data_IF_884334471842
#
_entry.id   IF_884334471842
#
_cell.length_a   1.000
_cell.length_b   1.000
_cell.length_c   1.000
_cell.angle_alpha   90.00
_cell.angle_beta   90.00
_cell.angle_gamma   90.00
#
_symmetry.space_group_name_H-M   'P 1'
#
loop_
_entity.id
_entity.type
_entity.pdbx_description
1 polymer ?
#
# COMPACT_ATOMS: atom_id res chain seq x y z
N UNK A 1 -2.62 6.78 -7.59
CA UNK A 1 -2.27 5.76 -8.15
C UNK A 1 -2.84 6.09 -9.64
N UNK A 2 -2.98 5.25 -10.76
CA UNK A 2 -3.94 5.30 -11.67
C UNK A 2 -5.55 5.30 -11.70
N UNK A 3 -6.27 5.93 -12.10
CA UNK A 3 -7.26 6.00 -11.91
C UNK A 3 -8.26 5.46 -13.00
N UNK A 4 -9.62 5.28 -12.80
CA UNK A 4 -10.13 4.44 -13.96
C UNK A 4 -10.47 2.83 -13.80
N UNK A 5 -10.75 2.19 -15.38
CA UNK A 5 -10.79 1.15 -15.73
C UNK A 5 -10.09 0.48 -16.68
N UNK A 6 -9.52 1.40 -17.13
CA UNK A 6 -8.20 0.79 -18.26
C UNK A 6 -7.62 0.31 -17.99
N UNK A 7 -6.70 -0.60 -19.24
CA UNK A 7 -5.44 -1.74 -18.88
C UNK A 7 -4.62 -0.82 -18.14
N UNK A 8 -4.32 0.03 -17.96
CA UNK A 8 -3.23 0.69 -16.92
C UNK A 8 -3.89 1.32 -15.84
N UNK A 9 -4.72 1.39 -15.50
CA UNK A 9 -5.53 1.55 -14.12
C UNK A 9 -4.93 0.65 -13.22
N UNK A 10 -5.24 0.95 -11.62
CA UNK A 10 -4.87 0.35 -10.95
C UNK A 10 -5.52 -0.70 -10.51
N UNK A 11 -6.93 -0.33 -11.15
CA UNK A 11 -8.34 -1.51 -10.75
C UNK A 11 -8.00 -2.75 -11.46
N UNK A 12 -7.00 -2.30 -12.68
CA UNK A 12 -6.73 -3.62 -13.76
C UNK A 12 -5.57 -4.21 -13.11
N UNK A 13 -4.92 -3.48 -12.17
CA UNK A 13 -3.85 -4.31 -12.17
C UNK A 13 -2.61 -4.33 -10.53
N UNK A 14 -4.23 -4.21 -9.79
CA UNK A 14 -3.87 -4.55 -8.18
C UNK A 14 -4.29 -6.29 -7.53
N UNK A 15 -4.47 -7.05 -8.18
CA UNK A 15 -4.53 -8.49 -8.04
C UNK A 15 -3.32 -8.99 -6.70
N UNK A 16 -2.19 -8.48 -6.61
CA UNK A 16 -1.46 -9.10 -5.66
C UNK A 16 -1.44 -8.01 -4.06
N UNK A 17 -2.04 -6.67 -4.18
CA UNK A 17 -2.79 -6.28 -3.11
C UNK A 17 -4.49 -6.82 -2.76
N UNK A 18 -4.65 -7.46 -3.62
CA UNK A 18 -6.04 -8.31 -3.22
C UNK A 18 -5.69 -9.35 -2.72
N UNK A 19 -4.69 -10.23 -3.32
CA UNK A 19 -4.53 -11.21 -2.36
C UNK A 19 -3.74 -11.29 -0.83
N UNK A 20 -3.12 -10.03 -1.13
CA UNK A 20 -2.62 -9.51 0.39
C UNK A 20 -4.16 -9.37 1.53
N UNK A 21 -4.44 -8.35 0.51
CA UNK A 21 -5.73 -8.53 1.54
C UNK A 21 -6.97 -9.55 2.23
N UNK A 22 -6.56 -10.49 1.00
CA UNK A 22 -7.41 -11.76 1.58
C UNK A 22 -6.41 -12.41 2.58
N UNK A 23 -6.00 -12.52 2.66
CA UNK A 23 -4.37 -13.19 3.62
C UNK A 23 -4.57 -12.66 4.74
N UNK A 24 -4.93 -11.19 5.10
CA UNK A 24 -4.70 -10.42 5.91
C UNK A 24 -6.43 -10.68 6.60
N UNK A 25 -6.98 -10.91 5.90
CA UNK A 25 -8.61 -10.92 5.92
C UNK A 25 -8.68 -11.52 7.62
N UNK A 26 -8.28 -12.63 8.51
CA UNK A 26 -8.59 -13.53 9.51
C UNK A 26 -8.18 -12.15 11.16
N UNK A 27 -6.76 -11.59 10.46
CA UNK A 27 -6.64 -10.47 11.63
C UNK A 27 -7.56 -9.38 11.58
N UNK A 28 -7.88 -8.87 10.40
CA UNK A 28 -8.72 -8.06 10.65
C UNK A 28 -10.12 -8.18 11.07
N UNK A 29 -10.80 -9.10 11.10
CA UNK A 29 -11.71 -10.01 11.76
C UNK A 29 -11.58 -10.39 12.93
N UNK A 30 -10.58 -10.68 13.40
CA UNK A 30 -10.25 -10.89 14.73
C UNK A 30 -9.96 -9.29 15.51
N UNK A 31 -9.28 -8.56 15.19
CA UNK A 31 -9.20 -8.01 15.91
C UNK A 31 -10.71 -6.80 15.89
N UNK A 32 -11.68 -6.38 15.06
CA UNK A 32 -13.09 -6.49 15.17
C UNK A 32 -14.07 -6.71 16.57
N UNK A 33 -13.93 -8.11 16.60
CA UNK A 33 -14.53 -8.91 17.39
C UNK A 33 -14.07 -8.49 18.47
N UNK A 34 -12.88 -8.56 18.60
CA UNK A 34 -12.13 -8.44 19.86
C UNK A 34 -12.59 -6.76 20.73
N UNK A 35 -12.01 -5.61 19.73
CA UNK A 35 -12.66 -4.77 19.49
C UNK A 35 -14.32 -4.13 20.08
N UNK A 36 -14.87 -4.69 19.58
CA UNK A 36 -16.23 -5.21 20.02
C UNK A 36 -16.91 -5.70 21.41
N UNK A 37 -16.01 -6.62 21.73
CA UNK A 37 -16.07 -7.30 22.77
C UNK A 37 -15.59 -6.01 24.08
N UNK A 38 -14.81 -5.65 23.69
CA UNK A 38 -14.01 -4.17 24.60
C UNK A 38 -14.81 -2.90 24.90
N UNK A 39 -15.37 -2.59 23.42
CA UNK A 39 -16.36 -1.32 23.34
C UNK A 39 -17.98 -1.74 23.70
N UNK A 40 -18.22 -2.50 24.64
CA UNK A 40 -19.50 -3.24 24.83
C UNK A 40 -20.68 -2.95 23.26
N UNK A 41 -20.11 -3.46 21.94
CA UNK A 41 -20.57 -3.18 21.01
C UNK A 41 -21.58 -1.81 21.37
N UNK A 42 -20.98 -0.85 20.96
CA UNK A 42 -21.52 1.03 20.56
C UNK A 42 -22.66 0.36 19.62
N UNK A 43 -23.66 1.36 19.59
CA UNK A 43 -24.92 1.96 18.91
C UNK A 43 -24.80 2.03 17.49
N UNK A 44 -23.30 2.83 17.36
CA UNK A 44 -22.76 3.77 16.06
C UNK A 44 -20.59 3.32 16.55
N UNK A 45 -20.93 2.78 15.01
CA UNK A 45 -18.88 2.20 14.74
C UNK A 45 -18.91 3.18 13.87
N UNK A 46 -17.57 3.83 13.83
CA UNK A 46 -17.29 4.46 12.41
C UNK A 46 -15.85 3.69 12.67
N UNK A 47 -15.64 3.69 11.38
CA UNK A 47 -14.67 2.86 11.00
C UNK A 47 -13.82 3.71 9.80
N UNK A 48 -12.46 3.84 9.28
CA UNK A 48 -11.61 4.17 8.48
C UNK A 48 -10.91 3.35 7.53
N UNK A 49 -11.12 3.53 5.96
CA UNK A 49 -10.10 2.89 5.58
C UNK A 49 -8.74 3.64 4.82
N UNK A 50 -7.60 3.67 5.14
CA UNK A 50 -6.58 4.70 4.40
C UNK A 50 -5.29 4.26 3.73
N UNK A 51 -5.77 5.18 2.83
CA UNK A 51 -5.63 4.80 1.09
C UNK A 51 -5.81 3.69 0.45
N UNK A 52 -7.13 3.82 0.23
CA UNK A 52 -8.14 3.26 -0.16
C UNK A 52 -7.87 3.32 -1.93
N UNK A 53 -7.74 4.16 -2.63
CA UNK A 53 -6.86 4.25 -3.78
C UNK A 53 -8.53 4.21 -4.60
N UNK A 54 -8.12 3.71 -5.86
CA UNK A 54 -9.36 3.42 -7.06
C UNK A 54 -9.57 1.91 -7.25
N UNK A 55 -10.67 1.34 -7.30
CA UNK A 55 -11.07 -0.02 -7.98
C UNK A 55 -11.50 -0.90 -6.74
N UNK A 56 -11.69 -2.42 -6.83
CA UNK A 56 -12.78 -3.16 -6.22
C UNK A 56 -11.83 -3.64 -4.99
N UNK A 57 -10.93 -3.61 -4.08
CA UNK A 57 -9.96 -4.10 -3.62
C UNK A 57 -10.50 -3.00 -2.15
N UNK A 58 -10.86 -1.80 -1.87
CA UNK A 58 -11.30 -1.75 -0.79
C UNK A 58 -12.80 -1.67 -1.06
N UNK A 59 -13.63 -2.48 -1.96
CA UNK A 59 -14.98 -2.81 -1.75
C UNK A 59 -15.05 -4.29 -0.80
N UNK A 60 -13.94 -4.67 -1.53
CA UNK A 60 -13.91 -6.08 -0.59
C UNK A 60 -13.38 -6.06 1.01
N UNK A 61 -12.67 -4.98 1.16
CA UNK A 61 -12.26 -4.57 2.60
C UNK A 61 -13.51 -4.11 3.71
N UNK A 62 -14.32 -3.50 3.11
CA UNK A 62 -15.00 -2.72 3.15
C UNK A 62 -16.32 -3.83 3.91
N UNK A 63 -16.94 -4.73 2.72
CA UNK A 63 -17.82 -5.84 3.01
C UNK A 63 -17.56 -6.82 4.15
N UNK A 64 -15.93 -6.87 3.84
CA UNK A 64 -15.21 -7.82 5.38
C UNK A 64 -15.61 -7.54 6.22
N UNK A 65 -15.38 -6.01 6.47
CA UNK A 65 -15.59 -5.30 7.88
C UNK A 65 -16.81 -5.11 7.93
N UNK A 66 -17.44 -4.57 7.26
CA UNK A 66 -19.13 -4.67 7.42
C UNK A 66 -19.82 -6.01 8.49
N UNK A 67 -19.08 -7.16 7.59
CA UNK A 67 -20.09 -8.12 7.76
C UNK A 67 -19.22 -8.99 8.91
N UNK A 68 -18.46 -8.10 8.88
CA UNK A 68 -17.89 -8.92 10.50
C UNK A 68 -18.36 -8.34 11.66
N UNK A 69 -18.56 -6.66 11.66
CA UNK A 69 -19.12 -5.44 12.55
C UNK A 69 -20.65 -6.63 12.81
N UNK A 70 -21.29 -6.93 11.57
CA UNK A 70 -22.91 -7.47 11.74
C UNK A 70 -22.94 -8.53 12.21
N UNK A 71 -22.48 -9.48 11.60
CA UNK A 71 -22.39 -11.06 12.41
C UNK A 71 -21.96 -10.71 13.70
N UNK A 72 -21.04 -9.95 14.18
CA UNK A 72 -20.91 -10.12 15.32
C UNK A 72 -22.00 -9.44 16.27
N UNK A 73 -22.97 -8.73 16.19
CA UNK A 73 -23.88 -7.94 17.02
C UNK A 73 -25.27 -9.32 16.52
N UNK A 74 -25.35 -9.80 15.88
CA UNK A 74 -26.26 -10.83 15.49
C UNK A 74 -26.20 -12.25 16.40
N UNK A 75 -24.83 -12.49 16.55
CA UNK A 75 -24.61 -13.32 17.82
C UNK A 75 -24.34 -12.76 19.45
N UNK A 76 -24.71 -11.84 19.77
CA UNK A 76 -25.23 -11.31 21.17
C UNK A 76 -26.38 -10.91 21.39
N UNK A 77 -27.59 -11.32 20.13
CA UNK A 77 -28.66 -11.00 19.39
C UNK A 77 -29.55 -9.15 19.77
N UNK A 78 -28.36 -8.47 19.87
CA UNK A 78 -27.74 -6.79 19.85
C UNK A 78 -28.79 -6.21 18.10
N UNK A 79 -29.15 -5.06 18.77
CA UNK A 79 -29.71 -4.49 17.51
C UNK A 79 -28.38 -3.84 16.73
N UNK A 80 -28.46 -4.17 15.16
CA UNK A 80 -27.32 -3.71 14.55
C UNK A 80 -26.61 -2.17 14.73
N UNK A 81 -25.43 -1.98 14.75
CA UNK A 81 -24.96 -0.74 14.62
C UNK A 81 -24.95 -0.01 13.55
N UNK A 82 -25.46 1.43 13.60
CA UNK A 82 -24.94 1.97 12.90
C UNK A 82 -23.30 2.20 12.33
N UNK A 83 -23.13 2.21 10.99
CA UNK A 83 -21.74 2.27 10.63
C UNK A 83 -21.27 3.38 9.20
N UNK A 84 -20.49 3.91 10.24
CA UNK A 84 -19.85 5.12 9.38
C UNK A 84 -18.52 4.93 8.85
N UNK A 85 -18.62 4.31 7.64
CA UNK A 85 -17.04 3.71 6.73
C UNK A 85 -16.50 5.26 6.21
N UNK A 86 -15.28 5.35 6.42
CA UNK A 86 -14.35 6.26 5.73
C UNK A 86 -13.34 5.71 4.93
N UNK A 87 -13.79 6.28 3.88
CA UNK A 87 -12.95 6.11 2.38
C UNK A 87 -11.42 6.95 2.74
N UNK A 88 -10.51 7.01 2.61
CA UNK A 88 -9.66 8.21 2.83
C UNK A 88 -8.07 8.15 1.79
N UNK A 89 -7.67 8.67 0.92
CA UNK A 89 -6.51 9.10 0.08
C UNK A 89 -6.57 10.07 -0.08
N UNK A 90 -5.19 10.62 -0.96
CA UNK A 90 -4.99 11.64 -1.12
C UNK A 90 -5.90 12.73 -2.53
N UNK A 91 -6.41 14.11 -2.00
CA UNK A 91 -7.03 14.57 -3.28
C UNK A 91 -6.93 14.04 -4.57
N UNK A 92 -5.86 14.05 -5.26
CA UNK A 92 -6.09 13.08 -6.40
C UNK A 92 -6.53 12.04 -7.08
N UNK A 93 -6.76 11.11 -5.90
CA UNK A 93 -7.48 9.87 -6.11
C UNK A 93 -8.69 10.04 -6.23
N UNK A 94 -8.97 8.86 -7.18
CA UNK A 94 -10.51 8.89 -8.33
C UNK A 94 -11.40 7.89 -7.51
N UNK A 95 -12.33 9.25 -6.59
CA UNK A 95 -12.96 9.05 -6.00
C UNK A 95 -14.20 8.57 -6.58
N UNK A 96 -14.39 9.20 -7.69
CA UNK A 96 -15.80 8.84 -8.47
C UNK A 96 -15.51 7.66 -9.27
N UNK A 97 -14.96 6.88 -9.52
CA UNK A 97 -14.43 5.21 -9.62
C UNK A 97 -15.35 4.55 -8.62
N UNK A 98 -14.66 4.81 -7.40
CA UNK A 98 -14.76 3.93 -6.36
C UNK A 98 -16.49 4.32 -5.83
N UNK A 99 -16.70 5.85 -5.80
CA UNK A 99 -17.91 6.04 -5.42
C UNK A 99 -19.41 5.55 -6.79
N UNK A 100 -19.15 4.77 -7.70
CA UNK A 100 -20.23 4.30 -8.78
C UNK A 100 -20.17 3.05 -8.43
N UNK A 101 -19.55 2.83 -7.68
CA UNK A 101 -19.34 0.93 -7.15
C UNK A 101 -19.95 0.97 -5.28
N UNK A 102 -20.55 1.91 -4.71
CA UNK A 102 -21.34 1.71 -3.58
C UNK A 102 -22.43 1.52 -3.83
N UNK A 103 -23.27 1.71 -4.73
CA UNK A 103 -24.89 1.29 -5.06
C UNK A 103 -24.76 -0.63 -4.82
N UNK A 104 -23.69 -0.52 -5.55
CA UNK A 104 -23.26 -2.26 -5.72
C UNK A 104 -23.28 -3.09 -4.06
N UNK A 105 -22.54 -2.58 -3.53
CA UNK A 105 -22.09 -2.75 -2.33
C UNK A 105 -23.19 -2.37 -1.06
N UNK A 106 -23.82 -1.55 -1.30
CA UNK A 106 -25.33 -1.21 -0.12
C UNK A 106 -26.06 -2.18 -0.63
N UNK A 107 -26.07 -3.45 -1.79
CA UNK A 107 -27.00 -4.21 -1.58
C UNK A 107 -26.71 -5.42 -1.17
N UNK A 108 -25.18 -5.97 -1.09
CA UNK A 108 -24.48 -6.82 -0.51
C UNK A 108 -24.38 -7.05 1.03
N UNK A 109 -24.55 -5.34 2.01
CA UNK A 109 -24.63 -5.72 3.06
C UNK A 109 -25.91 -5.85 3.94
N UNK A 110 -26.25 -5.95 5.05
CA UNK A 110 -26.86 -5.77 6.03
C UNK A 110 -26.65 -4.96 6.86
N UNK A 111 -28.25 -4.33 7.21
CA UNK A 111 -28.19 -2.80 8.07
C UNK A 111 -27.43 -1.75 7.42
N UNK A 112 -27.24 -0.64 8.57
CA UNK A 112 -26.83 0.93 7.76
C UNK A 112 -25.87 1.20 8.05
N UNK A 113 -25.49 1.34 6.55
CA UNK A 113 -23.71 1.31 6.37
C UNK A 113 -23.91 2.78 5.60
N UNK A 114 -22.80 4.38 6.13
CA UNK A 114 -23.11 5.42 5.40
C UNK A 114 -21.90 5.72 4.72
N UNK A 115 -21.47 5.61 3.75
CA UNK A 115 -19.65 5.87 2.78
C UNK A 115 -19.53 7.30 3.13
N UNK A 116 -18.45 7.66 3.38
CA UNK A 116 -17.68 8.87 2.88
C UNK A 116 -16.32 8.75 2.60
N UNK A 117 -16.05 9.99 1.42
CA UNK A 117 -15.11 9.59 0.70
C UNK A 117 -13.90 10.95 1.62
N UNK A 118 -12.60 10.84 2.69
CA UNK A 118 -12.49 11.92 3.05
C UNK A 118 -10.84 11.69 2.52
N UNK A 119 -10.70 13.42 1.32
CA UNK A 119 -9.30 13.68 1.18
C UNK A 119 -8.46 14.01 1.14
N UNK A 120 -6.92 13.77 1.61
CA UNK A 120 -6.16 14.38 2.78
C UNK A 120 -5.17 13.28 2.78
N UNK A 121 -3.76 14.01 3.43
CA UNK A 121 -3.24 12.68 3.26
C UNK A 121 -3.30 12.37 5.19
N UNK A 122 -3.04 11.02 5.35
CA UNK A 122 -2.96 10.30 6.46
C UNK A 122 -1.59 10.80 7.21
N UNK A 123 -0.57 11.49 6.73
CA UNK A 123 0.30 12.21 8.12
C UNK A 123 0.05 13.32 8.66
N UNK A 124 -1.63 13.87 8.20
CA UNK A 124 -1.98 14.67 9.00
C UNK A 124 -3.24 14.36 9.65
N UNK A 125 -3.83 15.38 10.33
CA UNK A 125 -5.16 15.14 10.75
C UNK A 125 -6.89 15.27 9.77
N UNK A 126 -7.24 13.98 10.10
CA UNK A 126 -8.19 13.18 9.23
C UNK A 126 -9.46 13.75 9.68
N UNK A 127 -9.78 13.11 11.05
CA UNK A 127 -10.59 13.12 11.89
C UNK A 127 -10.83 14.32 13.09
N UNK A 128 -12.34 13.89 13.67
CA UNK A 128 -12.18 14.71 14.86
C UNK A 128 -11.56 13.79 16.12
N UNK A 129 -11.33 14.79 17.07
CA UNK A 129 -10.65 13.91 18.26
C UNK A 129 -11.90 12.93 18.62
N UNK A 130 -11.39 11.35 19.07
CA UNK A 130 -11.73 10.25 19.80
C UNK A 130 -12.82 9.96 18.69
N UNK A 131 -13.02 9.80 17.80
CA UNK A 131 -14.16 9.39 17.00
C UNK A 131 -14.62 8.04 15.99
N UNK A 132 -12.73 7.91 15.79
CA UNK A 132 -12.63 6.53 15.07
C UNK A 132 -12.78 5.34 16.26
N UNK A 133 -13.40 4.28 15.68
CA UNK A 133 -13.47 3.22 16.63
C UNK A 133 -12.46 2.11 15.64
N UNK A 134 -12.18 1.46 14.57
CA UNK A 134 -11.24 0.47 13.84
C UNK A 134 -10.61 1.66 12.28
N UNK A 135 -9.69 1.31 12.62
CA UNK A 135 -8.83 1.93 11.54
C UNK A 135 -8.25 0.80 10.89
N UNK A 136 -8.08 0.74 9.18
CA UNK A 136 -7.48 0.03 8.25
C UNK A 136 -6.49 0.31 7.33
N UNK A 137 -5.45 0.12 6.94
CA UNK A 137 -4.59 0.46 6.00
C UNK A 137 -3.83 -0.90 5.44
N UNK A 138 -3.71 -1.14 4.03
CA UNK A 138 -3.19 -1.95 3.33
C UNK A 138 -2.35 -1.15 1.98
N UNK A 139 -1.26 -1.49 1.89
CA UNK A 139 -0.14 -0.99 1.20
C UNK A 139 -0.28 0.75 1.05
N UNK A 140 -0.35 1.12 2.02
CA UNK A 140 -0.24 3.03 1.74
C UNK A 140 0.74 3.30 2.49
N UNK A 141 1.22 2.87 3.87
CA UNK A 141 1.62 2.99 4.92
C UNK A 141 3.88 3.93 4.54
N UNK A 142 3.90 2.61 3.37
CA UNK A 142 4.82 2.64 2.67
C UNK A 142 5.78 3.64 1.75
N UNK A 143 4.64 4.02 1.45
CA UNK A 143 4.17 5.85 0.99
C UNK A 143 4.71 6.92 1.49
N UNK A 144 5.98 7.40 1.75
CA UNK A 144 6.54 8.57 2.15
C UNK A 144 5.69 9.63 2.10
N UNK A 145 5.90 10.57 2.87
CA UNK A 145 5.25 11.75 2.87
C UNK A 145 5.90 12.85 1.87
N UNK A 146 7.15 12.73 1.37
CA UNK A 146 8.13 13.53 0.65
C UNK A 146 8.95 12.63 0.31
N UNK A 147 10.10 12.87 -1.00
CA UNK A 147 11.28 12.46 -1.46
C UNK A 147 12.45 12.78 -0.24
N UNK A 148 12.98 11.73 0.20
CA UNK A 148 14.23 11.97 1.70
C UNK A 148 15.25 13.19 0.73
N UNK A 149 15.68 14.06 1.53
CA UNK A 149 16.75 15.19 1.71
C UNK A 149 17.91 14.67 1.32
N UNK A 150 19.21 14.46 0.89
CA UNK A 150 20.76 14.14 1.43
C UNK A 150 20.54 12.40 0.01
N UNK A 151 20.13 12.84 -0.71
CA UNK A 151 20.23 11.40 -1.88
C UNK A 151 21.39 11.94 -3.10
N UNK A 152 21.76 12.92 -3.32
CA UNK A 152 22.74 13.44 -4.66
C UNK A 152 23.53 12.30 -4.47
N UNK A 153 23.99 11.39 -3.93
CA UNK A 153 25.02 9.84 -4.24
C UNK A 153 23.88 8.59 -5.00
N UNK A 154 23.01 9.09 -4.89
CA UNK A 154 21.75 8.19 -5.05
C UNK A 154 22.11 7.91 -7.13
N UNK A 155 23.17 8.52 -7.43
CA UNK A 155 23.35 8.17 -8.77
C UNK A 155 22.49 6.79 -9.93
N UNK A 156 22.17 7.00 -10.89
CA UNK A 156 21.72 6.04 -11.71
C UNK A 156 20.88 5.03 -11.10
N UNK A 157 20.23 5.43 -10.25
CA UNK A 157 18.94 4.84 -9.41
C UNK A 157 17.64 5.71 -9.27
N UNK A 158 16.60 5.41 -9.29
CA UNK A 158 15.56 5.44 -8.53
C UNK A 158 15.07 5.56 -6.87
N UNK A 159 15.81 4.61 -6.26
CA UNK A 159 15.62 4.29 -5.21
C UNK A 159 16.89 3.38 -4.45
N UNK A 160 17.15 2.98 -2.87
CA UNK A 160 17.88 2.64 -2.64
C UNK A 160 18.18 1.11 -3.74
N UNK A 161 19.20 0.57 -4.28
CA UNK A 161 19.99 -0.32 -4.34
C UNK A 161 21.33 -0.88 -3.50
N UNK A 162 21.18 -2.28 -4.44
CA UNK A 162 22.72 -2.95 -3.36
C UNK A 162 23.82 -2.22 -4.22
N UNK A 163 24.88 -1.73 -3.05
CA UNK A 163 25.87 -1.16 -3.54
C UNK A 163 25.71 0.29 -3.26
N UNK A 164 24.44 0.87 -2.93
CA UNK A 164 24.18 2.16 -2.32
C UNK A 164 24.83 3.05 -1.42
N UNK A 165 24.98 4.12 -1.04
CA UNK A 165 25.84 4.67 0.20
C UNK A 165 24.66 4.30 1.32
N UNK A 166 25.67 4.38 2.78
CA UNK A 166 24.89 4.21 3.91
C UNK A 166 24.01 5.64 3.95
N UNK A 167 24.53 6.72 3.42
CA UNK A 167 23.73 7.84 3.88
C UNK A 167 22.52 7.73 2.75
N UNK A 168 22.49 7.23 1.61
CA UNK A 168 21.44 6.90 0.80
C UNK A 168 20.06 6.27 2.16
N UNK A 169 20.54 5.13 1.98
CA UNK A 169 19.51 4.32 2.84
C UNK A 169 18.97 4.92 4.42
N UNK A 170 19.97 5.62 4.97
CA UNK A 170 19.47 6.48 6.37
C UNK A 170 18.47 7.46 5.96
N UNK A 171 19.12 8.03 4.96
CA UNK A 171 18.01 9.52 4.27
C UNK A 171 16.14 8.83 4.20
N UNK A 172 16.31 7.70 3.89
CA UNK A 172 14.89 7.00 3.61
C UNK A 172 14.56 6.70 4.91
N UNK A 173 15.31 5.95 5.72
CA UNK A 173 14.88 5.47 6.89
C UNK A 173 14.50 6.38 7.64
N UNK A 174 14.86 7.61 7.64
CA UNK A 174 14.81 8.48 8.76
C UNK A 174 13.92 9.24 8.13
N UNK A 175 13.24 9.45 7.19
CA UNK A 175 11.79 9.85 6.39
C UNK A 175 11.02 9.13 6.89
N UNK A 176 11.15 7.50 7.01
CA UNK A 176 10.13 6.86 6.93
C UNK A 176 9.79 6.87 8.88
N UNK A 177 10.79 6.83 9.22
CA UNK A 177 10.56 7.00 10.77
C UNK A 177 9.83 8.26 11.49
N UNK A 178 9.96 9.09 10.73
CA UNK A 178 9.60 10.76 10.48
C UNK A 178 7.68 10.53 10.38
N UNK A 179 7.93 10.38 9.54
CA UNK A 179 6.54 10.01 8.79
C UNK A 179 5.50 8.85 9.69
N UNK A 180 5.74 7.85 9.62
CA UNK A 180 5.27 6.98 10.95
C UNK A 180 5.22 7.10 12.08
N UNK A 181 6.30 8.08 12.74
CA UNK A 181 5.69 8.51 14.36
C UNK A 181 4.53 9.56 13.68
N UNK A 182 4.65 10.38 13.08
CA UNK A 182 3.58 11.54 12.71
C UNK A 182 2.35 11.07 12.66
N UNK A 183 2.19 9.66 11.43
CA UNK A 183 1.12 9.05 11.52
C UNK A 183 0.26 8.28 12.82
N UNK A 184 1.36 8.26 13.37
CA UNK A 184 0.93 7.16 14.47
C UNK A 184 0.09 8.76 15.63
N UNK A 185 1.02 9.59 15.81
CA UNK A 185 0.63 10.88 16.47
C UNK A 185 -0.94 11.41 16.32
N UNK A 186 -1.42 11.36 14.94
CA UNK A 186 -2.27 11.29 14.21
C UNK A 186 -3.14 10.77 14.88
N UNK A 187 -3.13 9.48 14.26
CA UNK A 187 -4.09 8.64 14.59
C UNK A 187 -4.64 8.38 16.35
N UNK A 188 -3.62 8.83 16.86
CA UNK A 188 -3.78 8.66 18.66
C UNK A 188 -4.70 9.58 19.33
N UNK A 189 -4.75 11.03 17.94
CA UNK A 189 -5.77 11.54 18.36
C UNK A 189 -7.76 11.65 17.97
N UNK A 190 -7.04 10.34 17.32
CA UNK A 190 -8.41 10.35 16.79
C UNK A 190 -9.58 9.03 17.06
N UNK A 191 -8.54 8.07 17.06
CA UNK A 191 -9.13 7.11 17.83
C UNK A 191 -9.30 6.84 19.33
N UNK A 192 -10.25 6.04 19.15
CA UNK A 192 -10.92 6.05 20.25
C UNK A 192 -10.32 4.99 21.63
N UNK A 193 -9.95 5.09 22.89
CA UNK A 193 -9.34 4.20 23.77
C UNK A 193 -10.30 2.99 23.47
N UNK A 194 -9.36 2.38 23.47
CA UNK A 194 -9.46 0.51 23.19
C UNK A 194 -10.20 0.09 21.27
N UNK A 195 -9.97 1.51 20.93
CA UNK A 195 -9.82 1.22 19.13
C UNK A 195 -8.67 0.62 19.04
N UNK A 196 -9.21 0.16 17.13
CA UNK A 196 -8.00 -0.91 17.13
C UNK A 196 -7.72 -0.21 15.73
N UNK A 197 -6.41 0.11 15.29
CA UNK A 197 -5.89 -0.82 14.25
C UNK A 197 -4.97 -1.82 13.08
N UNK A 198 -5.37 -1.88 12.13
CA UNK A 198 -4.59 -3.01 11.19
C UNK A 198 -4.07 -2.73 10.12
N UNK A 199 -3.04 -2.47 10.03
CA UNK A 199 -1.85 -2.36 9.16
C UNK A 199 -0.98 -3.39 8.62
N UNK A 200 -1.02 -3.24 7.15
CA UNK A 200 -0.44 -3.98 6.18
C UNK A 200 0.27 -3.49 5.30
N UNK A 201 1.83 -3.48 5.16
CA UNK A 201 2.16 -2.57 4.27
C UNK A 201 3.96 -3.88 3.63
N UNK A 202 4.20 -3.71 2.76
CA UNK A 202 5.51 -4.03 2.40
C UNK A 202 6.52 -3.56 3.11
N UNK A 203 7.23 -4.31 3.75
CA UNK A 203 8.44 -4.54 4.36
C UNK A 203 9.89 -5.08 4.30
N UNK A 204 10.64 -5.40 5.03
CA UNK A 204 11.88 -6.52 4.34
C UNK A 204 12.23 -7.12 5.66
N UNK A 205 13.09 -8.43 5.39
CA UNK A 205 13.84 -9.03 5.90
C UNK A 205 14.59 -8.38 7.25
N UNK A 206 15.21 -8.33 8.34
CA UNK A 206 16.03 -7.76 8.98
C UNK A 206 17.00 -8.83 9.26
N UNK A 207 17.58 -8.67 7.85
CA UNK A 207 18.90 -9.72 7.90
C UNK A 207 20.36 -8.81 7.28
N UNK A 208 21.33 -9.03 7.35
CA UNK A 208 22.10 -8.04 7.07
C UNK A 208 23.31 -8.76 5.62
N UNK A 209 23.15 -7.68 4.53
CA UNK A 209 23.71 -6.23 4.82
C UNK A 209 21.78 -5.50 4.74
N UNK A 210 22.24 -4.17 6.05
CA UNK A 210 21.41 -2.99 5.94
C UNK A 210 21.60 -1.98 4.59
N UNK A 211 20.60 -2.09 3.70
CA UNK A 211 20.37 -1.61 2.03
C UNK A 211 20.34 -2.45 1.29
N UNK A 212 19.54 -3.38 1.54
CA UNK A 212 19.39 -4.12 0.41
C UNK A 212 17.91 -3.73 -0.58
N UNK A 213 18.02 -4.18 -1.73
CA UNK A 213 17.41 -4.20 -3.00
C UNK A 213 16.39 -5.61 -2.88
N UNK A 214 15.10 -5.17 -1.49
CA UNK A 214 14.46 -6.07 -1.63
C UNK A 214 12.78 -5.76 -2.15
N UNK A 215 13.05 -4.60 -3.00
CA UNK A 215 11.93 -4.45 -3.78
C UNK A 215 12.12 -4.12 -5.28
N UNK A 216 11.94 -5.48 -5.90
CA UNK A 216 13.13 -5.83 -7.09
C UNK A 216 12.11 -4.60 -8.29
N UNK A 217 10.87 -3.97 -8.37
CA UNK A 217 10.71 -2.92 -8.85
C UNK A 217 11.03 -2.00 -8.89
N UNK A 218 11.75 -1.09 -8.01
CA UNK A 218 12.44 0.02 -8.21
C UNK A 218 13.46 -0.38 -9.10
N UNK A 219 14.70 -1.45 -8.91
CA UNK A 219 15.71 -1.95 -10.04
C UNK A 219 15.49 -1.64 -11.42
N UNK A 220 13.96 -2.73 -11.64
CA UNK A 220 13.95 -2.29 -13.39
C UNK A 220 13.62 -1.38 -13.69
N UNK A 221 12.99 -0.17 -12.75
CA UNK A 221 12.68 1.04 -13.23
C UNK A 221 14.14 1.89 -13.64
N UNK A 222 15.19 1.49 -12.41
CA UNK A 222 16.24 2.31 -12.41
C UNK A 222 17.31 1.42 -13.88
N UNK A 223 17.05 0.29 -14.02
CA UNK A 223 17.48 0.14 -15.58
C UNK A 223 16.92 0.29 -16.91
N UNK A 224 15.59 0.59 -16.81
CA UNK A 224 14.36 0.94 -17.74
C UNK A 224 15.24 2.44 -18.25
N UNK A 225 15.15 3.06 -16.86
CA UNK A 225 15.91 4.59 -17.23
C UNK A 225 17.72 4.74 -17.43
N UNK A 226 18.28 3.90 -17.02
CA UNK A 226 19.83 4.17 -17.72
C UNK A 226 19.71 3.69 -19.38
N UNK A 227 18.72 2.24 -19.91
CA UNK A 227 18.97 2.50 -20.84
C UNK A 227 18.38 3.63 -22.08
N UNK A 228 17.21 4.39 -21.41
CA UNK A 228 17.41 5.59 -22.29
C UNK A 228 17.90 6.27 -22.25
N UNK A 229 18.70 6.75 -20.92
CA UNK A 229 19.88 7.87 -21.00
C UNK A 229 20.58 7.21 -21.99
N UNK A 230 21.49 6.16 -21.96
CA UNK A 230 22.16 5.92 -23.16
C UNK A 230 21.46 5.42 -24.73
N UNK A 231 20.19 5.58 -24.88
CA UNK A 231 19.38 5.84 -26.26
C UNK A 231 19.43 7.51 -26.39
N UNK A 232 20.08 8.15 -25.59
CA UNK A 232 19.60 9.57 -25.32
C UNK A 232 18.45 10.07 -25.49
N UNK A 233 17.51 9.31 -25.07
CA UNK A 233 15.93 9.89 -24.69
C UNK A 233 15.74 10.49 -23.57
N UNK A 234 16.19 10.60 -22.38
CA UNK A 234 16.34 10.89 -21.64
C UNK A 234 17.47 11.71 -20.94
N UNK A 235 17.93 12.72 -20.48
CA UNK A 235 18.92 13.19 -19.62
C UNK A 235 19.30 11.90 -18.80
N UNK A 236 20.88 12.09 -18.35
CA UNK A 236 20.84 11.66 -16.89
C UNK A 236 21.32 12.47 -15.60
N UNK A 237 21.29 13.78 -15.68
CA UNK A 237 20.34 14.43 -14.72
C UNK A 237 19.00 14.44 -14.51
N UNK A 238 18.04 14.18 -15.36
CA UNK A 238 16.58 14.48 -15.32
C UNK A 238 16.64 12.45 -14.27
N UNK A 239 17.35 11.96 -14.86
CA UNK A 239 17.40 10.08 -13.95
C UNK A 239 17.71 10.75 -12.73
N UNK A 240 18.75 11.38 -12.75
CA UNK A 240 19.70 11.20 -11.13
C UNK A 240 18.81 11.81 -10.17
N UNK A 241 17.68 12.82 -10.51
CA UNK A 241 16.81 13.76 -10.18
C UNK A 241 15.99 12.91 -9.57
N UNK A 242 15.37 12.09 -10.08
CA UNK A 242 14.30 11.24 -9.59
C UNK A 242 13.96 10.55 -8.43
N UNK A 243 13.87 10.25 -7.40
CA UNK A 243 14.37 9.18 -6.73
C UNK A 243 12.24 9.11 -6.08
N UNK A 244 12.02 7.74 -5.39
CA UNK A 244 10.54 7.48 -5.43
C UNK A 244 10.43 7.73 -4.05
N UNK A 245 9.54 8.27 -3.63
CA UNK A 245 8.94 8.69 -1.80
C UNK A 245 8.73 7.23 -1.36
N UNK A 246 9.64 6.21 -1.44
CA UNK A 246 8.83 4.72 -0.48
C UNK A 246 10.12 4.27 0.44
N UNK A 247 9.01 3.67 0.99
CA UNK A 247 10.28 2.66 2.45
C UNK A 247 9.92 1.33 2.71
N UNK A 248 10.21 0.48 2.33
CA UNK A 248 10.10 -0.90 3.04
C UNK A 248 10.69 -0.86 3.97
N UNK A 249 10.48 -0.59 5.58
CA UNK A 249 10.89 -0.59 6.74
C UNK A 249 10.73 -2.55 7.59
N UNK A 250 11.58 -2.81 8.33
CA UNK A 250 11.68 -3.92 8.88
C UNK A 250 10.86 -4.05 10.30
N UNK A 251 10.67 -4.91 10.12
CA UNK A 251 9.83 -5.68 11.52
C UNK A 251 10.23 -4.64 13.28
N UNK A 252 11.53 -4.78 13.10
CA UNK A 252 12.11 -3.66 13.93
C UNK A 252 12.26 -2.35 14.28
N UNK A 253 12.32 -2.12 13.34
CA UNK A 253 12.14 -0.44 12.91
C UNK A 253 10.99 0.04 13.53
N UNK A 254 9.88 -0.59 12.33
CA UNK A 254 8.17 -0.32 13.07
C UNK A 254 8.04 -0.43 14.24
N UNK A 255 8.40 -1.66 15.26
CA UNK A 255 7.93 -1.63 16.40
C UNK A 255 8.70 -0.40 17.48
N UNK A 256 10.13 -0.21 17.05
CA UNK A 256 10.59 0.90 17.25
C UNK A 256 10.18 2.07 17.51
N UNK A 257 9.79 2.44 16.94
CA UNK A 257 8.85 3.87 16.22
C UNK A 257 7.34 3.51 17.38
N UNK A 258 6.60 2.44 17.29
CA UNK A 258 5.46 2.42 18.13
C UNK A 258 6.03 2.48 19.42
N UNK A 259 6.86 1.89 20.10
CA UNK A 259 6.92 1.99 20.85
C UNK A 259 7.73 3.29 21.74
N UNK A 260 8.47 4.15 20.90
CA UNK A 260 9.03 5.37 21.00
C UNK A 260 7.72 6.63 21.04
N UNK A 261 6.69 6.41 20.37
CA UNK A 261 5.82 7.17 20.20
C UNK A 261 4.70 6.95 21.56
N UNK A 262 4.30 5.64 21.54
CA UNK A 262 3.99 5.69 22.94
C UNK A 262 2.71 5.37 23.08
N UNK A 263 1.60 5.90 21.91
CA UNK A 263 -0.04 6.36 22.36
C UNK A 263 -0.60 4.54 21.95
N UNK A 264 -0.04 4.26 21.35
CA UNK A 264 -0.84 2.88 21.06
C UNK A 264 0.07 1.21 21.72
N UNK A 265 -0.40 0.32 22.04
CA UNK A 265 0.00 -0.99 22.16
C UNK A 265 -0.05 -1.86 21.08
N UNK A 266 0.72 -2.85 20.53
CA UNK A 266 1.54 -3.67 19.97
C UNK A 266 0.83 -5.05 20.36
N UNK A 267 -0.62 -4.89 19.52
CA UNK A 267 -1.48 -6.46 20.38
C UNK A 267 -1.10 -7.06 19.48
N UNK A 268 -0.64 -7.13 17.83
CA UNK A 268 0.23 -8.53 17.08
C UNK A 268 1.18 -8.09 16.14
N UNK A 269 2.13 -8.44 15.86
CA UNK A 269 2.93 -7.99 14.51
C UNK A 269 3.30 -9.40 13.98
N UNK A 270 3.02 -9.80 12.63
CA UNK A 270 3.40 -10.68 11.64
C UNK A 270 4.13 -10.45 10.57
N UNK A 271 4.90 -11.56 9.65
CA UNK A 271 5.77 -11.18 9.18
C UNK A 271 5.41 -12.63 8.20
N UNK A 272 5.42 -11.94 6.92
CA UNK A 272 5.38 -13.37 5.48
C UNK A 272 5.65 -12.50 4.63
N UNK A 273 6.41 -13.82 4.01
CA UNK A 273 6.49 -13.47 2.32
C UNK A 273 5.24 -13.70 1.59
N UNK A 274 5.25 -13.27 0.11
CA UNK A 274 3.55 -13.35 -0.53
C UNK A 274 4.14 -13.65 -1.79
N UNK A 275 4.19 -14.45 -2.83
CA UNK A 275 4.26 -14.80 -3.57
C UNK A 275 3.71 -13.90 -4.67
N UNK A 276 4.17 -13.03 -5.75
CA UNK A 276 3.91 -12.19 -6.73
C UNK A 276 3.00 -13.00 -7.98
N UNK A 277 1.99 -13.32 -7.56
CA UNK A 277 1.49 -13.98 -8.49
C UNK A 277 1.16 -13.38 -9.74
N UNK A 278 1.63 -14.56 -10.82
CA UNK A 278 0.94 -13.98 -12.20
C UNK A 278 0.26 -15.46 -12.73
N UNK A 279 -1.08 -15.63 -13.38
CA UNK A 279 -1.52 -16.24 -13.59
C UNK A 279 -0.70 -16.99 -14.93
N UNK A 280 -0.02 -17.93 -15.02
CA UNK A 280 -0.30 -18.70 -16.02
C UNK A 280 -1.51 -19.76 -16.37
N UNK A 281 -2.02 -19.13 -17.36
CA UNK A 281 -3.19 -20.10 -18.36
C UNK A 281 -2.18 -21.15 -19.01
N UNK A 282 -2.50 -22.09 -18.35
CA UNK A 282 -2.35 -23.64 -19.12
C UNK A 282 -1.26 -23.55 -19.50
N UNK A 283 -0.75 -25.21 -19.75
CA UNK A 283 0.66 -25.76 -19.86
C UNK A 283 0.84 -26.29 -21.58
N UNK A 284 0.85 -24.81 -22.33
CA UNK A 284 1.06 -25.07 -23.69
C UNK A 284 2.55 -24.09 -23.95
N UNK A 285 2.53 -22.97 -23.57
CA UNK A 285 3.28 -22.27 -23.86
C UNK A 285 4.79 -22.59 -23.80
N UNK A 286 5.74 -22.07 -24.51
CA UNK A 286 6.89 -21.92 -23.88
C UNK A 286 7.72 -21.22 -22.95
N UNK A 287 9.14 -21.20 -22.02
CA UNK A 287 9.09 -20.58 -21.65
C UNK A 287 9.50 -18.78 -22.41
N UNK A 288 9.89 -18.55 -23.17
CA UNK A 288 10.12 -17.47 -23.94
C UNK A 288 8.74 -16.80 -23.74
N UNK A 289 7.36 -17.35 -24.62
CA UNK A 289 6.22 -17.01 -23.62
C UNK A 289 5.75 -16.26 -22.76
N UNK A 290 5.85 -17.37 -21.51
CA UNK A 290 6.03 -17.05 -20.70
C UNK A 290 6.61 -15.75 -19.79
N UNK A 291 7.96 -15.64 -20.30
CA UNK A 291 8.30 -14.30 -19.44
C UNK A 291 7.66 -12.96 -20.41
N UNK A 292 7.88 -13.09 -21.37
CA UNK A 292 7.10 -11.97 -22.45
C UNK A 292 6.01 -11.57 -21.70
N UNK A 293 5.05 -12.57 -21.26
CA UNK A 293 3.49 -12.67 -20.67
C UNK A 293 3.79 -11.55 -19.07
N UNK A 294 5.15 -12.39 -18.10
CA UNK A 294 5.39 -11.99 -16.63
C UNK A 294 5.92 -10.54 -17.10
N UNK A 295 7.01 -9.74 -17.83
CA UNK A 295 7.72 -8.54 -18.09
C UNK A 295 6.42 -7.67 -18.33
N UNK A 296 5.60 -8.15 -19.09
CA UNK A 296 4.39 -7.34 -19.12
C UNK A 296 3.54 -6.97 -18.10
N UNK A 297 2.68 -7.88 -17.63
CA UNK A 297 2.15 -7.39 -16.29
C UNK A 297 3.20 -7.31 -15.28
N UNK A 298 4.41 -7.04 -14.82
CA UNK A 298 4.90 -6.37 -14.09
C UNK A 298 4.91 -4.86 -14.16
N UNK A 299 5.51 -4.80 -15.64
CA UNK A 299 5.18 -3.36 -16.51
C UNK A 299 3.85 -2.82 -15.85
N UNK A 300 3.01 -3.14 -16.58
CA UNK A 300 1.65 -2.38 -16.23
C UNK A 300 1.51 -2.78 -14.30
N UNK A 301 1.66 -3.31 -13.79
CA UNK A 301 1.53 -3.12 -12.09
C UNK A 301 2.49 -1.77 -12.00
N UNK A 302 3.62 -2.30 -12.19
CA UNK A 302 4.89 -0.58 -11.56
C UNK A 302 3.90 0.71 -12.22
N UNK A 303 3.44 0.59 -13.84
CA UNK A 303 2.90 1.58 -14.03
C UNK A 303 1.88 2.26 -13.56
N UNK A 304 0.85 1.44 -12.77
CA UNK A 304 -0.38 1.44 -12.17
C UNK A 304 0.12 2.39 -10.85
N UNK A 305 1.18 1.99 -10.50
CA UNK A 305 1.19 3.15 -8.81
C UNK A 305 2.48 4.05 -9.36
N UNK A 306 3.10 4.28 -10.20
CA UNK A 306 4.25 5.16 -10.74
C UNK A 306 4.25 6.27 -12.37
N UNK A 307 3.09 5.83 -12.73
CA UNK A 307 2.68 6.97 -14.31
C UNK A 307 2.66 8.21 -13.57
N UNK A 308 1.35 8.49 -12.79
CA UNK A 308 1.33 9.98 -12.28
C UNK A 308 2.62 10.94 -12.29
N UNK A 309 3.71 9.92 -11.40
CA UNK A 309 5.05 10.33 -10.63
C UNK A 309 6.04 10.84 -12.06
N UNK A 310 6.11 9.97 -12.53
CA UNK A 310 6.70 10.06 -13.40
C UNK A 310 6.62 11.17 -14.83
N UNK A 311 5.31 10.90 -15.06
CA UNK A 311 4.82 11.98 -16.07
C UNK A 311 4.94 13.50 -15.43
N UNK A 312 4.83 13.34 -14.12
CA UNK A 312 4.91 15.03 -13.68
C UNK A 312 6.38 15.23 -13.83
N UNK A 313 7.55 14.12 -13.56
CA UNK A 313 9.15 14.72 -14.07
C UNK A 313 9.52 14.50 -14.94
N UNK A 314 9.03 13.53 -15.81
CA UNK A 314 9.86 13.22 -17.21
C UNK A 314 9.00 13.97 -18.51
N UNK A 315 7.55 14.20 -18.11
CA UNK A 315 6.43 14.81 -18.81
C UNK A 315 5.94 13.58 -19.69
N UNK A 316 6.19 13.75 -20.87
CA UNK A 316 5.85 13.06 -22.07
C UNK A 316 5.32 11.86 -22.19
N UNK A 317 4.01 11.32 -22.83
CA UNK A 317 3.41 10.15 -22.21
C UNK A 317 3.91 9.41 -23.21
N UNK A 318 4.93 10.03 -24.45
CA UNK A 318 6.05 8.90 -24.92
C UNK A 318 6.87 8.58 -24.79
N UNK A 319 7.84 9.57 -23.85
CA UNK A 319 8.78 9.09 -22.52
C UNK A 319 8.03 7.27 -21.61
N UNK A 320 7.04 7.89 -21.10
CA UNK A 320 6.63 6.75 -20.16
C UNK A 320 6.13 5.67 -20.89
N UNK A 321 5.81 5.43 -22.04
CA UNK A 321 5.49 4.32 -22.98
C UNK A 321 6.85 4.02 -23.02
N UNK A 322 7.79 4.30 -23.76
CA UNK A 322 9.77 3.94 -23.74
C UNK A 322 10.09 3.26 -22.24
N UNK A 323 9.79 4.04 -21.15
CA UNK A 323 10.08 3.71 -19.59
C UNK A 323 9.58 2.37 -19.66
N UNK A 324 8.07 1.82 -19.99
CA UNK A 324 7.38 1.14 -19.56
C UNK A 324 7.85 -0.47 -20.23
N UNK A 325 7.96 -0.21 -21.61
CA UNK A 325 8.59 -1.19 -22.24
C UNK A 325 10.27 -1.68 -22.32
N UNK A 326 11.21 -0.35 -21.96
CA UNK A 326 11.84 -1.28 -21.41
C UNK A 326 12.09 -2.03 -20.07
N UNK A 327 11.14 -1.47 -19.17
CA UNK A 327 10.50 -2.06 -17.93
C UNK A 327 10.23 -3.72 -17.98
N UNK A 328 9.25 -3.67 -19.27
CA UNK A 328 8.87 -4.76 -19.22
C UNK A 328 10.20 -6.14 -20.00
N UNK A 329 11.31 -5.24 -21.04
CA UNK A 329 11.82 -5.87 -21.28
C UNK A 329 12.99 -6.52 -19.94
N UNK A 330 13.56 -5.62 -19.38
CA UNK A 330 14.32 -6.36 -18.00
C UNK A 330 13.30 -6.86 -17.43
N UNK A 331 12.38 -7.18 -17.06
CA UNK A 331 11.17 -8.01 -16.51
C UNK A 331 11.05 -9.54 -16.95
N UNK A 332 11.39 -9.57 -18.12
CA UNK A 332 11.24 -10.58 -19.01
C UNK A 332 12.46 -10.99 -19.11
N UNK A 333 13.70 -10.45 -18.95
CA UNK A 333 15.05 -11.29 -18.93
C UNK A 333 15.44 -12.13 -17.54
N UNK A 334 14.57 -11.20 -16.59
CA UNK A 334 14.74 -11.33 -15.34
C UNK A 334 13.92 -12.25 -14.43
N UNK A 335 13.06 -13.02 -15.70
CA UNK A 335 12.11 -13.74 -15.47
C UNK A 335 12.47 -15.35 -14.78
N UNK A 336 11.73 -15.27 -13.65
CA UNK A 336 12.38 -17.22 -13.00
C UNK A 336 10.97 -18.04 -12.87
N UNK A 337 10.79 -18.75 -12.98
CA UNK A 337 9.11 -19.79 -13.12
C UNK A 337 8.80 -19.65 -11.11
N UNK A 338 9.80 -19.47 -10.15
CA UNK A 338 9.64 -19.18 -8.86
C UNK A 338 9.12 -17.68 -8.59
N UNK A 339 8.96 -17.21 -9.88
CA UNK A 339 8.66 -15.60 -9.55
C UNK A 339 8.87 -14.81 -8.26
N UNK A 340 8.64 -13.27 -7.72
CA UNK A 340 9.31 -12.43 -7.48
C UNK A 340 8.59 -12.47 -6.32
N UNK A 341 9.16 -12.21 -4.90
CA UNK A 341 8.00 -12.09 -3.49
C UNK A 341 8.00 -11.22 -3.13
N UNK A 342 7.11 -10.43 -2.47
CA UNK A 342 7.08 -9.64 -1.68
C UNK A 342 7.21 -9.79 -0.04
N UNK A 343 7.86 -8.98 0.95
CA UNK A 343 7.86 -9.30 2.63
C UNK A 343 6.92 -8.19 2.85
N UNK A 344 5.67 -8.94 3.99
CA UNK A 344 5.15 -8.27 4.10
C UNK A 344 4.97 -8.63 5.69
N UNK A 345 4.64 -6.80 6.18
CA UNK A 345 4.14 -6.40 7.47
C UNK A 345 2.81 -6.75 7.65
N UNK A 346 2.19 -6.98 8.97
CA UNK A 346 0.63 -7.10 9.39
C UNK A 346 0.94 -6.63 10.75
N UNK A 347 0.40 -5.47 11.24
CA UNK A 347 0.66 -5.40 12.43
C UNK A 347 -0.77 -5.06 12.91
N UNK A 348 -1.07 -5.13 14.32
CA UNK A 348 -2.33 -4.65 14.97
C UNK A 348 -2.55 -3.90 16.43
N UNK A 349 -2.72 -2.61 16.27
CA UNK A 349 -3.01 -1.91 17.66
C UNK A 349 -3.91 -1.61 18.08
N UNK A 350 -3.38 -1.64 19.59
CA UNK A 350 -4.81 -0.98 20.59
C UNK A 350 -4.24 0.32 20.72
N UNK A 351 -5.26 1.35 20.39
CA UNK A 351 -4.94 2.84 21.69
C UNK A 351 -5.07 2.74 23.05
N UNK A 352 -4.33 2.82 23.31
CA UNK A 352 -4.31 3.01 25.70
C UNK A 352 -4.92 4.04 25.85
#
# INVERSE_FOLDING_TARGET
MNGGDGEHSYSSNSDNQRNVIAKTRPKVEENIREMLLKLNFPECIKVSDLGCSSGQNTFLVMLEIVNTITGSYQQTNQDLPEIDYCLNDLPQNDFNTTFKLVPFFNKEVKGKCFISGIPGSFYSRLFPNKSLHFLHSSYSIHWLSKVPQGLEDNKNNVHIRSGCSLNVCRSYMNQFQTDFNLFLRMRSEEILPNGRMVLTFIGHKDVKPFCRDDFYLWSLLSDALIDLVSEGVVKQSEVDSFNVPFYNPSAGEVMKVVRNEGSFEINKIETYEHLVSYETDEEKDDDQSHGIKFGRKMANRARAITESMLIAHFGDTIIINHIFNKFAHHATQNYSFSGPTTFNIIMSLIRK
#
